data_IF_123292774221
#
_entry.id   IF_123292774221
#
_cell.length_a   1.000
_cell.length_b   1.000
_cell.length_c   1.000
_cell.angle_alpha   90.00
_cell.angle_beta   90.00
_cell.angle_gamma   90.00
#
_symmetry.space_group_name_H-M   'P 1'
#
loop_
_entity.id
_entity.type
_entity.pdbx_description
1 polymer ?
#
# COMPACT_ATOMS: atom_id res chain seq x y z
N UNK A 1 8.48 14.05 -23.50
CA UNK A 1 7.83 14.06 -22.96
C UNK A 1 7.60 16.13 -23.22
N UNK A 2 6.65 16.82 -23.09
CA UNK A 2 6.63 18.04 -22.71
C UNK A 2 6.78 17.98 -20.96
N UNK A 3 8.22 18.95 -21.02
CA UNK A 3 9.02 19.56 -19.85
C UNK A 3 8.14 20.26 -18.68
N UNK A 4 6.96 19.97 -18.82
CA UNK A 4 6.02 21.28 -17.84
C UNK A 4 5.17 20.23 -17.05
N UNK A 5 5.47 19.21 -16.50
CA UNK A 5 5.11 18.70 -15.23
C UNK A 5 6.02 18.39 -13.61
N UNK A 6 6.84 18.24 -14.20
CA UNK A 6 7.84 18.28 -13.02
C UNK A 6 7.60 19.58 -11.81
N UNK A 7 6.76 19.64 -10.64
CA UNK A 7 6.80 20.31 -9.98
C UNK A 7 8.53 20.29 -9.32
N UNK A 8 9.46 21.00 -9.65
CA UNK A 8 10.65 20.66 -8.50
C UNK A 8 10.74 20.77 -7.37
N UNK A 9 9.56 20.98 -6.71
CA UNK A 9 9.60 21.32 -4.99
C UNK A 9 9.56 20.36 -4.68
N UNK A 10 8.54 18.98 -4.88
CA UNK A 10 8.71 17.45 -4.65
C UNK A 10 9.80 16.55 -4.71
N UNK A 11 10.40 15.58 -3.52
CA UNK A 11 11.44 15.02 -3.90
C UNK A 11 11.24 13.97 -2.84
N UNK A 12 11.66 12.96 -3.28
CA UNK A 12 11.77 11.61 -2.85
C UNK A 12 13.09 10.96 -2.46
N UNK A 13 13.52 10.86 -1.12
CA UNK A 13 14.89 10.42 -0.56
C UNK A 13 14.04 8.59 -0.97
N UNK A 14 15.12 8.01 -1.52
CA UNK A 14 15.30 6.28 -1.53
C UNK A 14 16.23 5.91 -0.29
N UNK A 15 16.78 6.78 0.62
CA UNK A 15 18.25 6.48 1.30
C UNK A 15 19.64 6.71 0.89
N UNK A 16 19.39 7.41 -0.18
CA UNK A 16 20.81 7.44 -0.52
C UNK A 16 21.65 8.38 0.22
N UNK A 17 21.19 9.21 0.68
CA UNK A 17 21.74 10.09 1.86
C UNK A 17 22.21 9.43 3.24
N UNK A 18 21.76 8.19 3.41
CA UNK A 18 21.21 7.80 5.05
C UNK A 18 20.17 8.20 5.22
N UNK A 19 19.51 7.66 6.09
CA UNK A 19 18.46 7.46 6.72
C UNK A 19 18.35 7.46 8.65
N UNK A 20 18.89 8.90 9.18
CA UNK A 20 19.92 8.84 10.53
C UNK A 20 18.25 8.79 11.27
N UNK A 21 18.62 7.88 12.39
CA UNK A 21 17.38 7.47 13.14
C UNK A 21 17.21 8.81 14.13
N UNK A 22 16.11 9.33 14.31
CA UNK A 22 16.34 10.47 15.34
C UNK A 22 16.32 9.64 17.17
N UNK A 23 16.79 10.46 17.83
CA UNK A 23 17.26 10.21 19.46
C UNK A 23 15.93 8.92 19.94
N UNK A 24 14.51 9.62 19.51
CA UNK A 24 13.41 8.77 20.15
C UNK A 24 13.24 7.49 18.82
N UNK A 25 13.92 7.60 17.84
CA UNK A 25 13.48 6.24 17.20
C UNK A 25 14.82 5.17 18.00
N UNK A 26 15.95 5.95 17.90
CA UNK A 26 17.39 4.92 18.63
C UNK A 26 16.88 4.99 20.11
N UNK A 27 15.90 5.10 21.20
CA UNK A 27 15.56 5.14 22.07
C UNK A 27 14.62 3.58 21.99
N UNK A 28 14.52 3.35 20.95
CA UNK A 28 13.20 2.38 21.20
C UNK A 28 13.29 1.48 20.12
N UNK A 29 14.42 1.46 19.13
CA UNK A 29 14.79 0.40 18.17
C UNK A 29 15.58 -0.18 18.55
N UNK A 30 15.49 -1.54 17.83
CA UNK A 30 16.45 -3.05 18.31
C UNK A 30 17.22 -2.59 16.88
N UNK A 31 18.78 -2.85 17.39
CA UNK A 31 19.47 -3.55 15.83
C UNK A 31 18.74 -4.35 15.46
N UNK A 32 19.43 -4.43 14.14
CA UNK A 32 18.70 -5.46 13.04
C UNK A 32 19.31 -6.72 13.44
N UNK A 33 19.95 -7.28 13.97
CA UNK A 33 21.01 -8.28 14.41
C UNK A 33 20.33 -8.77 15.69
N UNK A 34 19.65 -7.66 16.93
CA UNK A 34 19.39 -8.72 17.92
C UNK A 34 17.90 -8.97 17.44
N UNK A 35 17.14 -7.82 16.83
CA UNK A 35 15.81 -7.88 16.13
C UNK A 35 15.55 -9.34 15.57
N UNK A 36 16.80 -9.88 14.57
CA UNK A 36 16.77 -11.14 14.00
C UNK A 36 17.14 -12.19 15.09
N UNK A 37 18.03 -12.01 16.40
CA UNK A 37 17.67 -13.06 17.43
C UNK A 37 16.83 -13.29 17.74
N UNK A 38 16.05 -12.30 18.05
CA UNK A 38 14.61 -12.68 18.82
C UNK A 38 13.52 -13.30 17.82
N UNK A 39 13.76 -12.93 16.45
CA UNK A 39 12.46 -13.46 15.60
C UNK A 39 13.08 -15.14 15.75
N UNK A 40 14.56 -15.63 15.68
CA UNK A 40 14.96 -16.82 15.46
C UNK A 40 14.60 -17.64 16.91
N UNK A 41 13.89 -16.86 18.08
CA UNK A 41 13.70 -17.40 19.24
C UNK A 41 12.06 -17.72 18.79
N UNK A 42 11.36 -16.94 18.18
CA UNK A 42 9.79 -16.71 17.81
C UNK A 42 9.96 -18.21 17.10
N UNK A 43 10.61 -18.15 16.18
CA UNK A 43 10.66 -19.26 15.04
C UNK A 43 10.95 -20.71 15.74
N UNK A 44 11.96 -20.60 16.84
CA UNK A 44 12.20 -22.34 17.66
C UNK A 44 10.90 -22.57 18.00
N UNK A 45 10.36 -21.84 18.95
CA UNK A 45 9.34 -21.96 19.52
C UNK A 45 7.99 -22.36 19.03
N UNK A 46 8.18 -21.93 18.16
CA UNK A 46 6.59 -22.23 16.91
C UNK A 46 6.91 -23.65 16.17
N UNK A 47 7.94 -23.81 15.83
CA UNK A 47 8.72 -25.38 15.69
C UNK A 47 8.52 -25.26 14.19
N UNK A 48 9.55 -25.74 13.55
CA UNK A 48 9.93 -25.16 11.58
C UNK A 48 8.70 -26.36 10.64
N UNK A 49 7.59 -26.58 11.43
CA UNK A 49 6.50 -26.74 10.89
C UNK A 49 5.28 -25.95 10.34
N UNK A 50 5.70 -24.76 10.45
CA UNK A 50 4.87 -23.85 9.93
C UNK A 50 5.51 -23.05 8.69
N UNK A 51 4.46 -23.34 7.68
CA UNK A 51 5.18 -23.15 6.07
C UNK A 51 5.39 -21.11 6.71
N UNK A 52 6.84 -21.32 5.50
CA UNK A 52 7.59 -19.14 5.34
C UNK A 52 6.30 -18.45 5.36
N UNK A 53 5.10 -19.11 4.54
CA UNK A 53 4.25 -18.19 4.28
C UNK A 53 3.53 -17.58 5.48
N UNK A 54 2.87 -18.70 6.58
CA UNK A 54 2.41 -18.41 7.77
C UNK A 54 3.22 -17.97 8.53
N UNK A 55 4.40 -17.83 8.74
CA UNK A 55 5.43 -17.46 9.67
C UNK A 55 5.43 -15.63 9.07
N UNK A 56 5.31 -15.58 7.66
CA UNK A 56 5.46 -13.98 7.11
C UNK A 56 3.96 -13.47 7.70
N UNK A 57 3.12 -13.69 7.42
CA UNK A 57 2.01 -13.48 8.11
C UNK A 57 1.90 -13.10 9.97
N UNK A 58 2.21 -14.26 10.38
CA UNK A 58 2.14 -14.17 12.09
C UNK A 58 3.30 -12.89 11.92
N UNK A 59 4.93 -12.52 11.17
CA UNK A 59 5.08 -11.55 11.86
C UNK A 59 4.55 -10.62 11.42
N UNK A 60 3.79 -10.02 10.31
CA UNK A 60 3.15 -9.03 9.99
C UNK A 60 1.82 -8.44 11.23
N UNK A 61 1.44 -9.34 12.15
CA UNK A 61 0.28 -9.63 12.44
C UNK A 61 1.09 -8.97 13.96
N UNK A 62 2.32 -9.01 14.16
CA UNK A 62 3.08 -8.22 15.62
C UNK A 62 2.56 -6.63 15.56
N UNK A 63 2.62 -6.18 14.68
CA UNK A 63 2.25 -4.80 13.88
C UNK A 63 1.09 -4.43 13.43
N UNK A 64 0.41 -5.09 12.45
CA UNK A 64 -0.51 -4.68 11.72
C UNK A 64 -2.15 -5.60 11.75
N UNK A 65 -2.48 -6.54 13.20
CA UNK A 65 -3.66 -7.01 13.19
C UNK A 65 -4.81 -6.53 13.32
N UNK A 66 -4.97 -5.97 12.39
CA UNK A 66 -6.54 -5.26 12.33
C UNK A 66 -7.44 -5.65 11.30
N UNK A 67 -8.54 -5.42 11.57
CA UNK A 67 -9.74 -5.83 10.66
C UNK A 67 -9.29 -5.15 8.90
N UNK A 68 -9.00 -4.33 8.72
CA UNK A 68 -8.35 -3.32 7.40
C UNK A 68 -7.20 -4.09 6.48
N UNK A 69 -6.66 -4.61 7.83
CA UNK A 69 -5.23 -5.56 6.70
C UNK A 69 -5.35 -7.01 6.79
N UNK A 70 -6.24 -7.39 7.70
CA UNK A 70 -6.58 -9.00 7.66
C UNK A 70 -7.31 -9.51 6.57
N UNK A 71 -8.87 -8.17 6.34
CA UNK A 71 -10.14 -8.62 5.68
C UNK A 71 -10.11 -7.92 4.24
N UNK A 72 -9.16 -6.78 4.00
CA UNK A 72 -9.16 -5.95 2.70
C UNK A 72 -8.06 -6.00 2.34
N UNK A 73 -7.14 -5.55 3.08
CA UNK A 73 -5.75 -5.31 1.90
C UNK A 73 -4.90 -7.05 1.68
N UNK A 74 -4.98 -7.77 2.59
CA UNK A 74 -4.23 -9.16 2.68
C UNK A 74 -5.50 -9.99 2.99
N UNK A 75 -5.87 -10.51 2.14
CA UNK A 75 -7.60 -11.86 2.58
C UNK A 75 -7.46 -12.69 2.44
N UNK A 76 -7.42 -13.74 3.42
CA UNK A 76 -7.51 -14.62 3.24
C UNK A 76 -6.62 -15.07 4.53
N UNK A 77 -6.10 -13.82 5.12
CA UNK A 77 -5.11 -14.17 6.63
C UNK A 77 -5.93 -13.98 7.64
N UNK A 78 -7.24 -13.81 8.24
CA UNK A 78 -8.04 -13.78 9.25
C UNK A 78 -8.36 -15.24 10.42
N UNK A 79 -7.82 -16.23 9.62
CA UNK A 79 -8.12 -17.36 10.46
C UNK A 79 -6.69 -17.52 11.20
N UNK A 80 -5.48 -17.25 10.69
CA UNK A 80 -4.31 -17.18 10.71
C UNK A 80 -4.02 -15.97 12.07
N UNK A 81 -3.56 -16.95 13.53
CA UNK A 81 -3.79 -16.24 14.44
C UNK A 81 -1.98 -15.83 15.05
N UNK A 82 -2.38 -14.44 15.51
CA UNK A 82 -0.51 -13.62 15.88
C UNK A 82 -0.02 -14.67 16.53
N UNK A 83 1.07 -14.56 16.72
CA UNK A 83 2.24 -15.50 17.63
C UNK A 83 1.59 -14.82 19.24
N UNK A 84 1.86 -16.24 19.84
CA UNK A 84 1.58 -15.91 21.16
C UNK A 84 2.19 -15.04 22.02
N UNK A 85 1.35 -14.01 22.94
CA UNK A 85 2.56 -13.39 24.17
C UNK A 85 3.54 -13.89 24.64
N UNK A 86 5.10 -13.74 24.09
CA UNK A 86 5.91 -13.70 25.24
C UNK A 86 7.18 -12.76 25.10
N UNK A 87 8.53 -12.55 25.72
CA UNK A 87 8.80 -12.08 25.72
C UNK A 87 9.74 -11.42 24.38
N UNK A 88 9.97 -12.09 23.37
CA UNK A 88 10.05 -12.30 22.30
C UNK A 88 9.57 -11.10 21.56
N UNK A 89 8.03 -11.70 20.77
CA UNK A 89 7.09 -10.88 20.59
C UNK A 89 6.98 -9.73 21.62
N UNK A 90 6.92 -9.48 22.43
CA UNK A 90 7.13 -7.95 22.52
C UNK A 90 7.85 -7.18 22.78
N UNK A 91 9.08 -8.01 22.55
CA UNK A 91 10.51 -6.71 22.15
C UNK A 91 10.48 -6.40 20.96
N UNK A 92 9.97 -7.35 19.96
CA UNK A 92 9.81 -6.97 18.46
C UNK A 92 8.19 -6.20 18.74
N UNK A 93 7.52 -5.92 19.26
CA UNK A 93 6.49 -5.17 19.11
C UNK A 93 6.93 -3.86 19.89
N UNK A 94 7.29 -3.56 20.99
CA UNK A 94 7.89 -2.14 21.09
C UNK A 94 9.19 -1.57 20.30
N UNK A 95 9.78 -2.32 19.84
CA UNK A 95 10.76 -1.78 18.66
C UNK A 95 10.06 -0.34 17.43
N UNK A 96 8.49 -0.61 17.84
CA UNK A 96 7.49 0.58 16.99
C UNK A 96 8.21 0.14 15.70
N UNK A 97 7.77 -0.65 14.87
CA UNK A 97 7.80 -1.29 13.15
C UNK A 97 9.22 -0.54 12.86
N UNK A 98 10.42 0.50 13.44
CA UNK A 98 11.80 0.65 12.86
C UNK A 98 12.90 0.56 13.88
N UNK A 99 13.76 -0.44 13.07
CA UNK A 99 14.96 -1.15 13.30
C UNK A 99 15.95 -0.23 13.32
N UNK A 100 17.50 -0.30 13.61
CA UNK A 100 18.91 0.82 13.77
C UNK A 100 19.47 -0.02 12.99
N UNK A 101 20.47 -0.24 11.83
CA UNK A 101 21.65 -0.45 11.57
C UNK A 101 22.77 -0.02 12.62
N UNK A 102 23.75 -0.65 11.92
CA UNK A 102 25.37 -0.61 12.47
C UNK A 102 25.69 0.88 12.57
N UNK A 103 24.75 1.76 11.33
CA UNK A 103 25.32 3.26 10.79
C UNK A 103 24.07 4.12 11.68
N UNK A 104 23.28 3.34 12.18
CA UNK A 104 22.48 4.14 13.56
C UNK A 104 21.00 4.68 12.19
N UNK A 105 21.24 3.80 10.76
CA UNK A 105 20.08 4.21 9.85
C UNK A 105 18.69 3.61 10.11
N UNK A 106 17.58 4.43 10.41
CA UNK A 106 16.62 3.56 10.66
C UNK A 106 16.00 2.73 9.48
N UNK A 107 15.14 1.83 9.87
CA UNK A 107 14.45 0.81 8.55
C UNK A 107 12.94 0.39 9.30
N UNK A 108 12.09 0.10 8.42
CA UNK A 108 10.71 -0.36 8.72
C UNK A 108 10.26 -1.54 8.50
N UNK A 109 10.21 -2.80 9.02
CA UNK A 109 10.45 -3.99 9.40
C UNK A 109 9.27 -4.28 9.19
N UNK A 110 8.05 -3.77 9.83
CA UNK A 110 7.04 -3.80 9.96
C UNK A 110 6.36 -3.15 8.52
N UNK A 111 6.48 -2.71 7.69
CA UNK A 111 6.34 -2.45 6.32
C UNK A 111 7.02 -3.36 5.10
N UNK A 112 8.11 -4.25 6.21
CA UNK A 112 8.79 -5.13 5.00
C UNK A 112 7.93 -6.40 5.13
N UNK A 113 7.26 -6.88 6.31
CA UNK A 113 6.43 -8.37 6.71
C UNK A 113 5.11 -7.73 6.16
N UNK A 114 4.33 -6.52 5.79
CA UNK A 114 3.54 -6.17 4.96
C UNK A 114 3.53 -6.16 3.36
N UNK A 115 4.47 -5.97 3.03
CA UNK A 115 5.00 -6.06 1.24
C UNK A 115 5.48 -7.94 1.28
N UNK A 116 5.99 -8.62 1.80
CA UNK A 116 6.27 -10.27 1.84
C UNK A 116 4.72 -10.74 2.04
N UNK A 117 4.20 -10.44 2.87
CA UNK A 117 2.75 -11.38 3.23
C UNK A 117 1.68 -10.62 2.17
N UNK A 118 1.44 -9.89 1.43
CA UNK A 118 1.04 -9.36 0.53
C UNK A 118 1.24 -10.10 -0.73
N UNK A 119 2.61 -10.58 -0.91
CA UNK A 119 2.90 -10.78 -1.90
C UNK A 119 2.42 -12.68 -1.69
N UNK A 120 2.43 -13.35 -0.94
CA UNK A 120 1.74 -14.45 -1.14
C UNK A 120 0.62 -14.77 -0.65
N UNK A 121 -0.71 -13.05 -1.12
CA UNK A 121 -1.88 -13.06 -1.00
C UNK A 121 -2.76 -12.63 -2.00
N UNK A 122 -1.30 -12.32 -2.83
CA UNK A 122 -1.81 -11.28 -4.30
C UNK A 122 -2.98 -11.47 -5.04
N UNK A 123 -3.50 -10.30 -5.42
CA UNK A 123 -4.54 -10.36 -6.29
C UNK A 123 -5.33 -8.47 -5.80
N UNK A 124 -6.49 -8.79 -6.81
CA UNK A 124 -7.28 -6.76 -6.51
C UNK A 124 -7.61 -6.46 -5.44
N UNK A 125 -6.85 -5.19 -4.87
CA UNK A 125 -7.64 -4.89 -3.98
C UNK A 125 -9.26 -3.99 -4.40
N UNK A 126 -10.21 -4.29 -4.48
CA UNK A 126 -11.34 -3.65 -4.36
C UNK A 126 -12.10 -3.80 -2.97
N UNK A 127 -13.58 -3.10 -3.35
CA UNK A 127 -14.51 -3.13 -1.97
C UNK A 127 -15.44 -3.99 -2.67
N UNK A 128 -15.40 -4.80 -3.33
CA UNK A 128 -16.17 -5.67 -4.28
C UNK A 128 -15.77 -7.27 -3.34
N UNK A 129 -17.30 -7.49 -2.66
CA UNK A 129 -16.88 -8.91 -1.98
C UNK A 129 -15.91 -10.21 -2.96
N UNK A 130 -15.67 -10.64 -2.28
CA UNK A 130 -14.89 -11.97 -2.72
C UNK A 130 -16.22 -13.12 -3.61
N UNK A 131 -16.81 -13.68 -3.41
CA UNK A 131 -17.97 -13.84 -3.70
C UNK A 131 -18.45 -13.18 -5.32
N UNK A 132 -18.44 -11.85 -5.60
CA UNK A 132 -18.67 -11.10 -6.62
C UNK A 132 -17.34 -11.31 -7.73
N UNK A 133 -16.09 -11.28 -6.80
CA UNK A 133 -15.13 -11.34 -7.94
C UNK A 133 -15.14 -12.75 -8.58
N UNK A 134 -15.39 -14.21 -8.01
CA UNK A 134 -15.12 -15.43 -8.34
C UNK A 134 -17.22 -15.40 -9.36
N UNK A 135 -18.21 -14.77 -9.52
CA UNK A 135 -19.37 -14.86 -9.89
C UNK A 135 -19.06 -14.01 -11.56
N UNK A 136 -19.89 -15.27 -12.40
CA UNK A 136 -19.67 -14.79 -13.68
C UNK A 136 -20.82 -14.39 -14.39
N UNK A 137 -22.05 -14.34 -13.30
CA UNK A 137 -23.18 -13.61 -13.28
C UNK A 137 -22.87 -11.94 -14.27
N UNK A 138 -24.21 -11.87 -15.43
CA UNK A 138 -23.99 -9.90 -15.93
C UNK A 138 -23.44 -9.05 -14.79
N UNK A 139 -24.10 -9.14 -13.70
CA UNK A 139 -24.08 -8.13 -12.71
C UNK A 139 -22.88 -8.00 -12.09
N UNK A 140 -22.70 -9.25 -11.83
CA UNK A 140 -20.79 -9.43 -11.25
C UNK A 140 -20.00 -8.55 -12.65
N UNK A 141 -20.23 -9.17 -13.28
CA UNK A 141 -19.20 -8.49 -14.98
C UNK A 141 -19.26 -7.08 -14.65
N UNK A 142 -20.33 -6.65 -14.57
CA UNK A 142 -20.88 -4.75 -14.52
C UNK A 142 -20.02 -4.56 -13.45
N UNK A 143 -20.22 -4.80 -12.04
CA UNK A 143 -20.16 -4.34 -10.95
C UNK A 143 -18.15 -4.54 -10.92
N UNK A 144 -17.68 -5.65 -11.45
CA UNK A 144 -16.09 -5.45 -11.54
C UNK A 144 -15.78 -4.44 -12.76
N UNK A 145 -16.50 -3.89 -14.00
CA UNK A 145 -16.17 -2.91 -14.52
C UNK A 145 -16.06 -1.55 -13.94
N UNK A 146 -17.23 -1.52 -12.88
CA UNK A 146 -17.14 -0.38 -12.46
C UNK A 146 -16.48 -0.12 -10.95
N UNK A 147 -16.24 -0.85 -10.22
CA UNK A 147 -16.23 -0.56 -9.15
C UNK A 147 -14.57 -0.66 -9.10
N UNK A 148 -14.00 0.34 -8.15
CA UNK A 148 -12.69 0.99 -7.96
C UNK A 148 -11.54 -0.27 -7.24
N UNK A 149 -10.39 -0.42 -8.56
CA UNK A 149 -9.50 -1.72 -8.48
C UNK A 149 -8.42 -0.77 -8.14
N UNK A 150 -7.62 -1.53 -7.45
CA UNK A 150 -6.08 -1.46 -7.59
C UNK A 150 -5.33 -2.76 -7.85
N UNK A 151 -4.79 -3.35 -9.44
CA UNK A 151 -4.12 -4.25 -9.91
C UNK A 151 -4.02 -5.21 -9.14
N UNK A 152 -2.73 -4.80 -8.13
CA UNK A 152 -2.13 -5.28 -7.27
C UNK A 152 -1.91 -5.08 -5.89
N UNK A 153 -2.38 -6.18 -4.67
CA UNK A 153 -2.68 -5.64 -3.63
C UNK A 153 -1.37 -5.74 -3.04
N UNK A 154 -0.11 -5.75 -3.23
CA UNK A 154 1.90 -6.07 -2.91
C UNK A 154 1.60 -4.76 -3.39
N UNK A 155 1.16 -3.91 -4.35
CA UNK A 155 1.38 -2.53 -4.71
C UNK A 155 0.82 -1.83 -3.35
N UNK A 156 -0.30 -1.94 -3.02
CA UNK A 156 -1.17 -0.97 -2.47
C UNK A 156 -0.94 -1.57 -0.88
N UNK A 157 -0.16 -2.75 -0.43
CA UNK A 157 0.22 -2.47 0.89
C UNK A 157 1.56 -2.07 1.27
N UNK A 158 2.47 -2.05 0.18
CA UNK A 158 3.71 -1.33 0.15
C UNK A 158 3.63 0.40 -0.60
N UNK A 159 4.93 0.29 -1.74
CA UNK A 159 4.72 1.83 -2.42
C UNK A 159 3.58 2.33 -2.86
N UNK A 160 2.72 1.84 -3.18
CA UNK A 160 1.67 2.52 -3.89
C UNK A 160 0.85 3.23 -2.42
N UNK A 161 0.52 1.91 -1.65
CA UNK A 161 -0.02 2.41 -0.34
C UNK A 161 0.39 3.83 0.51
N UNK A 162 1.95 3.16 0.70
CA UNK A 162 2.32 4.76 1.12
C UNK A 162 2.27 6.19 0.29
N UNK A 163 2.35 6.20 -0.88
CA UNK A 163 2.12 7.38 -1.87
C UNK A 163 0.58 7.51 -1.70
N UNK A 164 -0.48 6.54 -1.10
CA UNK A 164 -1.64 6.88 -1.19
C UNK A 164 -1.64 7.65 0.48
N UNK A 165 -1.34 7.35 1.40
CA UNK A 165 -0.99 7.90 2.47
C UNK A 165 -0.42 9.68 2.49
N UNK A 166 0.17 9.62 1.65
CA UNK A 166 0.89 11.19 1.10
C UNK A 166 0.15 12.16 0.16
N UNK A 167 -0.86 11.09 -0.53
CA UNK A 167 -1.77 12.05 -1.26
C UNK A 167 -3.11 12.19 -0.83
N UNK A 168 -3.37 11.31 0.24
CA UNK A 168 -4.61 11.53 1.23
C UNK A 168 -3.92 12.54 2.34
N UNK A 169 -3.15 13.00 2.53
CA UNK A 169 -2.34 13.91 3.60
C UNK A 169 -2.75 14.98 2.82
N UNK A 170 -1.99 15.17 1.61
CA UNK A 170 -2.41 16.58 1.36
C UNK A 170 -3.55 17.17 0.81
N UNK A 171 -4.94 16.16 0.61
CA UNK A 171 -6.23 16.77 0.74
C UNK A 171 -6.94 16.92 2.28
N UNK A 172 -6.09 16.00 3.50
CA UNK A 172 -6.72 16.03 4.79
C UNK A 172 -5.82 17.25 4.80
N UNK A 173 -4.32 17.95 4.56
CA UNK A 173 -4.13 19.37 5.56
C UNK A 173 -4.73 20.02 4.97
N UNK A 174 -5.44 20.15 3.52
CA UNK A 174 -5.80 21.57 2.86
C UNK A 174 -7.21 21.21 2.80
N UNK A 175 -8.05 20.04 3.76
CA UNK A 175 -9.39 20.15 4.26
C UNK A 175 -9.50 20.54 5.78
N UNK A 176 -8.26 20.57 6.43
CA UNK A 176 -8.57 21.00 7.93
C UNK A 176 -7.60 22.21 8.14
N UNK A 177 -7.28 22.90 6.96
CA UNK A 177 -6.68 23.92 6.76
C UNK A 177 -5.05 24.35 7.36
N UNK A 178 -4.63 23.12 7.76
CA UNK A 178 -3.25 22.75 8.47
C UNK A 178 -1.95 24.08 6.89
N UNK A 179 -0.97 24.14 7.96
CA UNK A 179 -0.03 24.89 7.25
C UNK A 179 1.18 23.98 6.54
N UNK A 180 0.99 22.93 6.55
CA UNK A 180 2.39 21.62 6.01
C UNK A 180 2.03 22.09 4.55
N UNK A 181 3.74 22.15 4.28
CA UNK A 181 3.83 21.77 2.71
C UNK A 181 3.71 20.61 2.27
N UNK A 182 3.92 20.85 1.22
CA UNK A 182 3.34 18.78 0.00
C UNK A 182 4.71 18.03 0.63
N UNK A 183 5.89 18.81 0.39
CA UNK A 183 7.30 18.45 0.44
C UNK A 183 7.31 17.70 2.53
N UNK A 184 6.74 18.45 3.48
CA UNK A 184 6.67 17.94 4.35
C UNK A 184 5.99 17.19 4.84
N UNK A 185 4.95 16.94 4.24
CA UNK A 185 4.16 15.44 3.86
C UNK A 185 4.55 14.58 3.68
N UNK A 186 5.38 14.57 2.16
CA UNK A 186 6.28 13.33 1.76
C UNK A 186 6.96 13.52 2.64
N UNK A 187 7.90 14.34 3.59
CA UNK A 187 9.20 14.15 4.55
C UNK A 187 8.64 13.02 5.53
N UNK A 188 7.69 13.59 6.36
CA UNK A 188 7.06 12.56 7.33
C UNK A 188 6.09 11.50 6.63
N UNK A 189 5.46 11.34 5.71
CA UNK A 189 4.49 9.56 5.03
C UNK A 189 5.54 9.03 4.47
N UNK A 190 6.80 9.70 3.60
CA UNK A 190 7.28 9.16 2.29
C UNK A 190 8.53 8.99 2.86
N UNK A 191 9.29 8.98 4.07
CA UNK A 191 10.66 8.94 4.90
C UNK A 191 11.83 7.95 4.19
N UNK A 192 12.68 8.49 4.12
CA UNK A 192 13.99 7.36 3.41
C UNK A 192 13.44 5.96 3.86
N UNK A 193 13.60 6.01 4.73
CA UNK A 193 13.64 4.37 5.91
C UNK A 193 12.54 3.66 5.03
N UNK A 194 11.51 4.63 4.72
CA UNK A 194 9.96 3.57 4.40
C UNK A 194 9.90 3.30 2.55
N UNK A 195 10.61 4.01 2.02
CA UNK A 195 11.25 3.89 0.63
C UNK A 195 12.21 2.48 0.46
N UNK A 196 12.99 3.02 1.34
CA UNK A 196 13.66 1.01 1.17
C UNK A 196 12.80 0.63 1.52
N UNK A 197 12.47 0.56 2.61
CA UNK A 197 11.07 -1.01 3.21
C UNK A 197 10.13 -1.32 1.94
N UNK A 198 10.28 -0.56 1.22
CA UNK A 198 9.44 -0.63 -0.66
C UNK A 198 10.00 -1.39 -1.13
N UNK A 199 11.32 -0.84 -1.76
CA UNK A 199 12.27 -1.17 -2.51
C UNK A 199 12.91 -2.65 -1.69
N UNK A 200 13.57 -3.14 -0.76
CA UNK A 200 14.05 -4.02 -0.05
C UNK A 200 13.05 -5.16 -0.30
N UNK A 201 11.44 -5.11 0.26
CA UNK A 201 10.66 -5.86 0.73
C UNK A 201 10.53 -6.30 -1.00
N UNK A 202 10.04 -5.17 -1.92
CA UNK A 202 9.90 -6.27 -3.39
C UNK A 202 10.96 -7.34 -4.06
N UNK A 203 12.17 -6.85 -3.63
CA UNK A 203 13.56 -7.33 -3.79
C UNK A 203 13.76 -8.45 -3.44
N UNK A 204 13.35 -9.00 -2.02
CA UNK A 204 13.00 -9.86 -1.11
C UNK A 204 12.31 -11.16 -2.06
N UNK A 205 10.62 -10.49 -1.89
CA UNK A 205 9.70 -11.37 -2.51
C UNK A 205 10.03 -11.62 -4.23
N UNK A 206 10.83 -10.87 -4.70
CA UNK A 206 11.62 -11.43 -6.11
C UNK A 206 12.73 -12.31 -6.60
N UNK A 207 13.21 -11.99 -5.57
CA UNK A 207 14.70 -13.06 -4.75
C UNK A 207 14.47 -14.16 -4.65
N UNK A 208 13.56 -14.21 -3.32
CA UNK A 208 13.62 -15.85 -2.74
C UNK A 208 11.88 -16.61 -3.52
N UNK A 209 11.57 -15.72 -3.98
CA UNK A 209 9.98 -16.49 -3.87
C UNK A 209 9.41 -17.13 -3.51
N UNK A 210 8.76 -16.00 -1.72
CA UNK A 210 8.22 -16.83 -0.53
C UNK A 210 6.87 -17.47 -0.57
N UNK A 211 6.51 -17.70 -1.72
CA UNK A 211 5.40 -19.07 -1.44
C UNK A 211 5.40 -20.17 -1.20
N UNK A 212 3.66 -21.08 -0.59
CA UNK A 212 4.10 -22.14 0.28
C UNK A 212 4.65 -23.15 -0.09
N UNK A 213 6.26 -23.17 -0.56
CA UNK A 213 6.86 -24.95 -0.91
C UNK A 213 7.92 -24.44 -0.01
N UNK A 214 8.18 -22.97 0.70
CA UNK A 214 9.24 -22.95 1.52
C UNK A 214 9.21 -23.34 3.16
N UNK A 215 10.05 -23.97 3.02
CA UNK A 215 10.27 -24.05 4.72
C UNK A 215 11.49 -23.84 5.58
N UNK A 216 12.06 -22.72 5.06
CA UNK A 216 13.51 -21.50 5.56
C UNK A 216 13.04 -20.59 5.89
N UNK A 217 13.43 -20.67 7.63
CA UNK A 217 13.29 -19.61 8.47
C UNK A 217 13.35 -17.85 8.18
N UNK A 218 12.31 -17.40 8.22
CA UNK A 218 11.57 -15.87 7.82
C UNK A 218 13.55 -15.41 8.47
N UNK A 219 13.78 -15.41 9.31
CA UNK A 219 14.83 -14.82 9.93
C UNK A 219 16.06 -15.24 9.44
N UNK A 220 16.73 -15.85 8.83
CA UNK A 220 17.40 -17.00 7.86
C UNK A 220 17.21 -16.27 6.37
N UNK A 221 16.15 -15.68 6.15
CA UNK A 221 15.97 -15.10 4.40
C UNK A 221 16.36 -13.96 4.55
N UNK A 222 15.90 -13.15 5.62
CA UNK A 222 16.61 -11.51 6.01
C UNK A 222 17.74 -11.40 6.57
N UNK A 223 18.37 -12.31 7.36
CA UNK A 223 19.72 -12.47 7.26
C UNK A 223 20.18 -12.99 6.33
N UNK A 224 20.12 -13.55 5.45
CA UNK A 224 21.04 -13.94 3.90
C UNK A 224 21.08 -12.32 3.11
N UNK A 225 19.59 -12.07 2.89
CA UNK A 225 19.14 -10.98 2.05
C UNK A 225 19.97 -9.97 2.37
N UNK A 226 19.93 -9.26 3.50
CA UNK A 226 20.66 -8.26 4.79
C UNK A 226 22.72 -8.41 4.74
N UNK A 227 22.60 -9.46 4.67
CA UNK A 227 24.59 -9.89 4.87
C UNK A 227 25.09 -10.18 3.38
N UNK A 228 24.27 -10.89 2.73
CA UNK A 228 25.17 -11.51 1.70
C UNK A 228 24.59 -10.97 0.12
N UNK A 229 23.27 -11.00 0.01
CA UNK A 229 22.39 -10.54 -0.97
C UNK A 229 22.10 -8.84 -1.65
N UNK A 230 21.78 -8.54 -0.63
CA UNK A 230 21.92 -6.91 -0.98
C UNK A 230 22.99 -6.03 -1.05
N UNK A 231 24.29 -6.26 -0.74
CA UNK A 231 25.34 -6.07 -1.05
C UNK A 231 25.46 -6.30 -2.27
N UNK A 232 25.40 -6.98 -2.84
CA UNK A 232 26.20 -7.67 -4.39
C UNK A 232 24.94 -7.35 -5.65
N UNK A 233 24.11 -6.74 -5.06
CA UNK A 233 22.80 -6.30 -6.23
C UNK A 233 22.41 -4.99 -6.03
N UNK A 234 21.55 -4.50 -7.07
CA UNK A 234 21.62 -2.86 -7.35
C UNK A 234 20.08 -3.29 -7.04
N UNK A 235 19.22 -3.11 -5.41
CA UNK A 235 17.79 -3.34 -5.67
C UNK A 235 16.69 -2.76 -5.80
N UNK A 236 17.31 -1.18 -6.12
CA UNK A 236 16.24 -0.41 -6.99
C UNK A 236 16.04 -0.94 -8.35
N UNK A 237 16.97 -1.21 -8.75
CA UNK A 237 16.58 -1.77 -10.39
C UNK A 237 15.66 -3.22 -10.39
N UNK A 238 15.84 -4.02 -9.29
CA UNK A 238 15.08 -4.73 -9.41
C UNK A 238 13.39 -4.68 -8.79
N UNK A 239 13.51 -3.66 -7.65
CA UNK A 239 12.37 -3.10 -7.43
C UNK A 239 11.52 -2.21 -8.24
N UNK A 240 12.81 -1.48 -9.57
CA UNK A 240 11.97 -0.87 -10.43
C UNK A 240 11.12 -1.94 -11.80
N UNK A 241 11.75 -2.99 -11.58
CA UNK A 241 11.48 -4.05 -12.50
C UNK A 241 10.08 -4.74 -12.28
N UNK A 242 10.13 -4.74 -10.72
CA UNK A 242 9.07 -5.39 -10.16
C UNK A 242 7.88 -4.60 -9.84
N UNK A 243 7.75 -3.04 -9.83
CA UNK A 243 6.39 -2.55 -10.37
C UNK A 243 6.49 -2.04 -12.00
N UNK A 244 6.88 -2.53 -12.72
CA UNK A 244 6.76 -2.37 -14.27
C UNK A 244 7.33 -1.18 -15.28
N UNK A 245 8.27 -0.85 -14.22
CA UNK A 245 9.27 0.28 -15.07
C UNK A 245 10.67 -0.75 -15.62
N UNK A 246 10.42 -0.14 -16.91
CA UNK A 246 12.23 -0.43 -17.53
C UNK A 246 13.51 0.68 -17.88
N UNK A 247 13.95 0.21 -17.28
CA UNK A 247 15.60 1.07 -16.91
C UNK A 247 16.29 0.77 -18.16
N UNK A 248 16.12 2.04 -18.92
CA UNK A 248 17.30 2.47 -20.22
C UNK A 248 18.99 2.02 -19.77
N UNK A 249 19.19 2.81 -18.92
CA UNK A 249 20.41 2.76 -18.05
C UNK A 249 20.21 4.51 -17.69
N UNK A 250 20.00 5.43 -18.23
CA UNK A 250 19.77 6.67 -17.90
C UNK A 250 18.78 7.53 -17.45
N UNK A 251 17.75 6.68 -17.92
CA UNK A 251 16.03 7.19 -17.41
C UNK A 251 14.95 6.10 -17.81
N UNK A 252 13.80 5.81 -17.19
CA UNK A 252 12.89 4.56 -17.67
C UNK A 252 12.48 4.94 -19.21
N UNK A 253 12.79 4.18 -19.86
CA UNK A 253 11.96 4.00 -21.15
C UNK A 253 10.60 4.10 -21.39
N UNK A 254 9.65 3.56 -20.81
CA UNK A 254 8.21 3.59 -20.84
C UNK A 254 7.54 4.41 -19.31
N UNK A 255 8.22 5.39 -18.78
CA UNK A 255 7.79 6.16 -17.92
C UNK A 255 6.58 6.83 -17.88
N UNK A 256 6.07 7.24 -19.51
CA UNK A 256 4.83 8.07 -19.84
C UNK A 256 3.38 6.70 -19.57
N UNK A 257 3.93 5.41 -20.26
CA UNK A 257 3.08 4.87 -20.10
C UNK A 257 2.47 3.99 -18.70
N UNK A 258 3.36 4.52 -18.09
CA UNK A 258 3.69 3.87 -16.40
C UNK A 258 2.63 5.18 -15.42
N UNK A 259 3.29 6.44 -15.87
CA UNK A 259 2.45 7.55 -15.01
C UNK A 259 1.16 7.14 -15.72
N UNK A 260 0.59 6.93 -16.76
CA UNK A 260 -0.84 6.93 -16.99
C UNK A 260 -1.72 5.76 -16.20
N UNK A 261 -0.87 4.56 -16.47
CA UNK A 261 -1.13 3.43 -15.41
C UNK A 261 -1.26 3.90 -13.84
N UNK A 262 -0.32 4.15 -13.20
CA UNK A 262 -0.21 4.24 -11.84
C UNK A 262 -1.04 5.63 -11.14
N UNK A 263 -1.10 6.79 -12.01
CA UNK A 263 -2.54 7.83 -12.05
C UNK A 263 -3.52 6.83 -11.55
N UNK A 264 -4.06 6.31 -12.42
CA UNK A 264 -5.49 5.26 -11.80
C UNK A 264 -5.39 4.67 -10.78
N UNK A 265 -4.09 3.56 -10.59
CA UNK A 265 -3.76 3.08 -9.18
C UNK A 265 -4.03 3.73 -7.98
N UNK A 266 -3.39 5.11 -7.97
CA UNK A 266 -2.77 5.69 -6.78
C UNK A 266 -4.35 6.57 -6.51
N UNK A 267 -5.01 6.85 -7.44
CA UNK A 267 -6.08 7.69 -6.98
C UNK A 267 -6.76 6.86 -6.07
N UNK A 268 -7.14 4.95 -6.91
CA UNK A 268 -7.93 4.47 -6.12
C UNK A 268 -7.69 3.56 -4.72
N UNK A 269 -6.05 3.53 -4.76
CA UNK A 269 -5.36 3.40 -3.27
C UNK A 269 -6.17 4.70 -2.53
N UNK A 270 -5.60 5.97 -2.93
CA UNK A 270 -5.65 7.27 -1.64
C UNK A 270 -7.24 7.47 -2.14
N UNK A 271 -8.66 6.72 -2.29
CA UNK A 271 -9.78 6.67 -2.20
C UNK A 271 -9.83 5.59 -1.09
N UNK A 272 -9.57 4.52 -1.16
CA UNK A 272 -9.56 3.86 -0.23
C UNK A 272 -9.06 4.41 1.50
N UNK A 273 -7.84 4.55 1.55
CA UNK A 273 -6.89 5.76 2.10
C UNK A 273 -8.58 6.18 3.06
N UNK A 274 -8.57 7.28 2.21
CA UNK A 274 -9.56 8.18 2.48
C UNK A 274 -10.82 8.02 2.96
N UNK A 275 -11.15 7.19 2.93
CA UNK A 275 -12.42 6.00 3.71
C UNK A 275 -12.17 5.21 4.88
N UNK A 276 -10.91 5.24 5.20
CA UNK A 276 -10.31 4.80 6.55
C UNK A 276 -10.21 5.83 7.20
N UNK A 277 -9.27 6.72 6.76
CA UNK A 277 -9.06 7.91 7.66
C UNK A 277 -10.07 9.16 7.67
N UNK A 278 -11.14 9.34 7.35
CA UNK A 278 -12.33 10.02 7.85
C UNK A 278 -13.46 9.45 8.80
N UNK A 279 -13.01 8.48 9.07
CA UNK A 279 -13.60 7.53 10.16
C UNK A 279 -14.96 6.91 9.62
N UNK A 280 -14.82 6.88 8.08
CA UNK A 280 -16.16 5.75 7.55
C UNK A 280 -16.34 4.75 8.25
N UNK A 281 -17.51 3.89 8.47
CA UNK A 281 -17.60 2.73 9.65
C UNK A 281 -18.28 2.10 8.02
N UNK A 282 -17.97 0.86 7.88
CA UNK A 282 -19.08 0.34 6.49
C UNK A 282 -19.56 -0.89 7.70
N UNK A 283 -20.74 -0.09 8.46
CA UNK A 283 -21.98 -0.82 9.43
C UNK A 283 -23.52 -0.68 8.37
N UNK A 284 -23.61 -1.28 7.13
CA UNK A 284 -24.24 -1.10 6.33
C UNK A 284 -25.34 -2.40 7.22
N UNK A 285 -26.28 -2.28 7.22
CA UNK A 285 -27.13 -3.27 7.83
C UNK A 285 -27.43 -4.36 6.50
N UNK A 286 -27.35 -5.82 6.82
CA UNK A 286 -27.41 -6.72 5.78
C UNK A 286 -28.36 -6.28 4.70
N UNK A 287 -29.95 -5.99 5.51
CA UNK A 287 -30.89 -5.73 4.92
C UNK A 287 -30.61 -4.24 3.65
N UNK A 288 -30.21 -3.20 4.02
CA UNK A 288 -29.87 -2.08 3.12
C UNK A 288 -29.13 -2.49 1.89
N UNK A 289 -27.41 -3.45 2.44
CA UNK A 289 -26.92 -3.42 1.15
C UNK A 289 -27.62 -4.57 0.32
N UNK A 290 -28.78 -5.51 1.16
CA UNK A 290 -29.28 -6.38 -0.33
C UNK A 290 -30.41 -5.69 -1.23
N UNK A 291 -31.17 -4.58 -0.31
CA UNK A 291 -31.96 -3.80 -1.03
C UNK A 291 -30.95 -2.81 -2.08
N UNK A 292 -29.86 -2.20 -1.36
CA UNK A 292 -29.00 -1.27 -2.88
C UNK A 292 -28.96 -2.13 -4.12
N UNK A 293 -28.38 -3.77 -3.64
CA UNK A 293 -27.84 -4.50 -4.69
C UNK A 293 -29.24 -4.75 -5.75
N UNK A 294 -29.87 -5.26 -5.05
CA UNK A 294 -31.66 -5.44 -5.59
C UNK A 294 -32.47 -4.09 -6.39
N UNK A 295 -31.89 -2.93 -6.07
CA UNK A 295 -32.37 -1.92 -6.72
C UNK A 295 -31.32 -1.21 -7.57
N UNK A 296 -30.19 -2.01 -7.77
CA UNK A 296 -28.98 -1.28 -8.64
C UNK A 296 -29.37 -2.32 -9.96
N UNK A 297 -29.52 -3.57 -9.63
CA UNK A 297 -29.69 -4.71 -10.30
C UNK A 297 -31.36 -4.58 -10.79
N UNK A 298 -32.22 -4.24 -10.36
CA UNK A 298 -33.38 -3.54 -11.21
C UNK A 298 -33.36 -2.22 -11.98
N UNK A 299 -32.31 -0.95 -11.82
CA UNK A 299 -32.10 -0.17 -12.52
C UNK A 299 -30.94 -0.90 -13.51
N UNK A 300 -30.09 -1.52 -13.50
CA UNK A 300 -29.14 -2.14 -14.56
C UNK A 300 -29.86 -2.98 -15.86
N UNK A 301 -31.27 -3.92 -14.98
CA UNK A 301 -32.09 -4.39 -16.18
C UNK A 301 -32.89 -3.69 -16.87
N UNK A 302 -33.26 -2.49 -15.94
CA UNK A 302 -34.10 -1.71 -16.81
C UNK A 302 -33.24 -0.40 -17.49
N UNK A 303 -31.79 -0.35 -17.54
CA UNK A 303 -31.35 0.57 -18.42
C UNK A 303 -31.19 0.04 -19.64
N UNK A 304 -32.03 0.97 -20.60
CA UNK A 304 -31.65 0.85 -22.09
C UNK A 304 -30.43 1.52 -22.62
N UNK A 305 -29.30 0.64 -22.50
CA UNK A 305 -27.62 1.00 -22.33
C UNK A 305 -27.62 2.08 -23.30
N UNK A 306 -27.71 3.14 -23.44
CA UNK A 306 -27.09 4.29 -24.58
C UNK A 306 -26.29 5.04 -23.66
N UNK A 307 -25.03 5.70 -24.56
CA UNK A 307 -23.54 5.83 -23.79
C UNK A 307 -24.13 7.23 -23.17
N UNK A 308 -24.89 7.52 -22.17
CA UNK A 308 -24.84 8.86 -20.96
C UNK A 308 -24.80 8.72 -19.96
N UNK A 309 -23.26 8.50 -19.86
CA UNK A 309 -23.01 8.59 -18.12
C UNK A 309 -23.66 9.26 -16.60
N UNK A 310 -23.78 10.78 -17.37
CA UNK A 310 -24.35 11.22 -16.73
C UNK A 310 -25.87 11.89 -16.29
N UNK A 311 -26.60 10.69 -17.04
CA UNK A 311 -28.13 10.52 -16.62
C UNK A 311 -28.04 9.50 -15.73
N UNK A 312 -27.58 8.70 -15.58
CA UNK A 312 -27.32 7.59 -15.05
C UNK A 312 -26.80 7.68 -13.09
N UNK A 313 -25.79 8.49 -13.43
CA UNK A 313 -25.59 9.37 -12.07
C UNK A 313 -26.46 10.02 -11.27
N UNK A 314 -27.09 10.85 -11.87
CA UNK A 314 -28.80 11.74 -11.71
C UNK A 314 -30.02 10.68 -11.16
N UNK A 315 -30.16 9.74 -12.07
CA UNK A 315 -31.08 8.40 -11.38
C UNK A 315 -30.68 7.85 -10.17
N UNK A 316 -29.47 7.42 -10.02
CA UNK A 316 -29.37 6.63 -8.85
C UNK A 316 -28.90 7.89 -7.86
N UNK A 317 -28.53 9.05 -7.77
CA UNK A 317 -28.94 10.21 -6.62
C UNK A 317 -30.57 10.25 -6.30
N UNK A 318 -31.35 10.56 -7.47
CA UNK A 318 -32.87 10.91 -6.78
C UNK A 318 -33.11 9.16 -5.95
N UNK A 319 -33.02 7.77 -6.58
CA UNK A 319 -33.45 7.10 -6.28
C UNK A 319 -32.88 6.33 -4.41
N UNK A 320 -31.86 7.21 -4.08
CA UNK A 320 -31.49 6.86 -2.83
C UNK A 320 -31.83 7.93 -1.86
N UNK A 321 -32.58 8.22 -1.82
CA UNK A 321 -33.62 9.30 -1.09
C UNK A 321 -33.78 8.15 0.21
N UNK A 322 -33.10 8.19 1.24
CA UNK A 322 -32.84 7.58 2.28
C UNK A 322 -33.21 8.09 3.34
N UNK A 323 -34.75 8.02 4.24
CA UNK A 323 -35.00 8.89 5.52
C UNK A 323 -34.34 8.79 7.00
N UNK A 324 -33.84 10.22 6.92
CA UNK A 324 -33.16 11.27 8.37
C UNK A 324 -33.46 10.34 9.62
N UNK A 325 -32.02 9.90 9.54
CA UNK A 325 -30.85 9.67 10.70
C UNK A 325 -30.09 10.08 10.74
N UNK A 326 -29.85 11.51 11.01
CA UNK A 326 -29.12 13.10 11.03
C UNK A 326 -27.92 12.98 11.28
N UNK A 327 -26.77 13.78 10.58
CA UNK A 327 -25.71 13.77 10.37
C UNK A 327 -24.42 12.37 10.44
N UNK A 328 -24.61 11.65 10.80
CA UNK A 328 -23.76 10.46 10.56
C UNK A 328 -24.16 10.15 8.95
N UNK A 329 -24.95 10.05 8.49
CA UNK A 329 -25.32 10.31 6.95
C UNK A 329 -24.95 10.61 6.12
N UNK A 330 -25.17 12.09 6.55
CA UNK A 330 -24.12 13.28 5.92
C UNK A 330 -22.88 13.19 5.71
N UNK A 331 -22.03 12.56 6.65
CA UNK A 331 -20.78 12.59 6.64
C UNK A 331 -20.73 11.37 5.57
N UNK A 332 -21.35 10.49 6.10
CA UNK A 332 -20.86 8.81 5.29
C UNK A 332 -21.36 8.77 3.78
N UNK A 333 -21.92 9.57 3.42
CA UNK A 333 -22.27 10.41 1.91
C UNK A 333 -21.49 11.28 1.16
N UNK A 334 -21.25 12.23 2.17
CA UNK A 334 -19.86 13.20 1.55
C UNK A 334 -18.49 12.64 1.78
N UNK A 335 -18.20 11.27 2.40
CA UNK A 335 -16.83 10.67 2.36
C UNK A 335 -16.84 9.90 1.18
N UNK A 336 -18.00 9.50 0.70
CA UNK A 336 -18.48 8.06 -0.30
C UNK A 336 -18.14 9.02 -1.48
N UNK A 337 -18.98 10.51 -1.51
CA UNK A 337 -18.78 11.21 -2.78
C UNK A 337 -17.91 11.69 -2.85
N UNK A 338 -16.58 11.88 -2.10
CA UNK A 338 -15.16 12.73 -2.46
C UNK A 338 -14.25 11.59 -2.81
N UNK A 339 -14.71 10.02 -2.14
CA UNK A 339 -13.71 8.95 -2.93
C UNK A 339 -14.49 8.81 -4.02
N UNK A 340 -15.22 8.32 -4.61
CA UNK A 340 -15.91 8.71 -5.94
C UNK A 340 -15.82 9.41 -6.82
N UNK A 341 -15.06 10.85 -6.36
CA UNK A 341 -14.86 11.71 -7.34
C UNK A 341 -13.59 11.78 -7.74
N UNK A 342 -12.83 11.35 -6.45
CA UNK A 342 -11.28 11.18 -6.53
C UNK A 342 -11.29 10.08 -7.11
N UNK A 343 -11.53 8.79 -7.76
CA UNK A 343 -11.27 7.61 -8.15
C UNK A 343 -11.95 8.11 -9.58
N UNK A 344 -12.88 9.10 -9.80
CA UNK A 344 -13.05 9.48 -11.29
C UNK A 344 -11.95 10.51 -11.88
N UNK A 345 -11.44 10.61 -10.62
CA UNK A 345 -9.95 11.47 -11.48
C UNK A 345 -10.23 13.29 -11.24
N UNK A 346 -11.84 14.03 -10.62
CA UNK A 346 -12.24 15.08 -10.84
C UNK A 346 -11.07 16.28 -9.61
N UNK A 347 -10.17 15.48 -9.01
CA UNK A 347 -9.35 15.67 -7.46
C UNK A 347 -7.36 15.47 -8.43
N UNK A 348 -7.39 15.14 -9.47
CA UNK A 348 -6.14 15.17 -9.49
C UNK A 348 -5.37 16.24 -9.32
N UNK A 349 -5.72 17.34 -9.90
CA UNK A 349 -4.96 18.65 -10.02
C UNK A 349 -4.89 19.24 -8.08
N UNK A 350 -5.53 18.86 -7.34
CA UNK A 350 -5.49 19.11 -6.03
C UNK A 350 -4.72 18.18 -5.36
N UNK A 351 -4.58 17.10 -5.78
CA UNK A 351 -4.07 15.96 -5.08
C UNK A 351 -2.76 15.53 -5.17
N UNK A 352 -2.30 16.58 -6.67
CA UNK A 352 -1.06 16.50 -7.38
C UNK A 352 -0.40 14.93 -7.31
N UNK A 353 -1.17 14.19 -7.93
CA UNK A 353 -1.06 12.60 -7.77
C UNK A 353 0.14 12.60 -9.73
N UNK A 354 0.03 13.68 -10.50
CA UNK A 354 1.10 12.88 -11.28
C UNK A 354 2.44 13.81 -11.09
N UNK A 355 2.73 15.18 -9.99
CA UNK A 355 3.52 15.65 -9.88
C UNK A 355 4.44 15.02 -8.74
N UNK A 356 3.46 14.32 -8.19
CA UNK A 356 4.07 13.17 -6.87
C UNK A 356 4.68 12.06 -7.68
N UNK A 357 4.17 11.55 -8.64
CA UNK A 357 4.74 10.11 -9.02
C UNK A 357 5.86 10.21 -9.78
N UNK A 358 5.82 11.31 -10.73
CA UNK A 358 7.13 12.14 -11.35
C UNK A 358 8.56 12.19 -10.32
N UNK A 359 8.02 13.07 -9.54
CA UNK A 359 9.15 12.96 -8.07
C UNK A 359 9.86 11.59 -7.71
N UNK A 360 8.86 10.85 -7.28
CA UNK A 360 8.92 9.39 -7.01
C UNK A 360 9.93 8.82 -8.02
N UNK A 361 9.51 8.88 -9.71
CA UNK A 361 10.42 8.13 -10.14
C UNK A 361 11.72 8.50 -10.63
N UNK A 362 12.01 10.14 -10.26
CA UNK A 362 13.43 10.72 -10.56
C UNK A 362 13.85 10.32 -9.13
N UNK A 363 13.30 10.52 -7.88
CA UNK A 363 13.89 9.50 -6.84
C UNK A 363 14.54 8.46 -7.34
N UNK A 364 14.01 7.39 -7.79
CA UNK A 364 14.20 6.11 -7.93
C UNK A 364 15.41 6.29 -8.91
N UNK A 365 14.99 6.83 -9.77
CA UNK A 365 16.20 6.84 -11.22
C UNK A 365 17.82 7.52 -10.44
N UNK A 366 18.21 8.08 -9.67
CA UNK A 366 18.85 8.96 -8.84
C UNK A 366 19.38 7.78 -7.82
N UNK A 367 18.25 6.76 -7.19
CA UNK A 367 19.02 6.33 -6.17
C UNK A 367 19.47 4.65 -7.13
N UNK A 368 19.01 4.79 -8.33
CA UNK A 368 19.57 3.45 -9.30
C UNK A 368 21.40 3.28 -9.26
N UNK A 369 21.29 4.68 -10.01
CA UNK A 369 22.78 5.51 -10.39
C UNK A 369 23.36 6.01 -9.47
N UNK A 370 23.02 5.92 -8.17
CA UNK A 370 23.99 5.67 -6.61
C UNK A 370 24.14 4.23 -6.61
N UNK A 371 23.33 3.57 -6.81
CA UNK A 371 24.12 2.26 -6.02
C UNK A 371 24.61 1.39 -7.56
N UNK A 372 24.36 1.63 -8.80
CA UNK A 372 25.29 1.51 -9.63
C UNK A 372 26.84 1.71 -9.61
N UNK A 373 27.07 3.04 -9.20
CA UNK A 373 27.83 3.64 -8.89
C UNK A 373 28.92 2.75 -7.50
N UNK A 374 28.28 2.56 -6.90
CA UNK A 374 28.81 2.10 -5.67
C UNK A 374 29.12 0.72 -5.46
N UNK A 375 28.72 -0.23 -6.99
CA UNK A 375 28.91 -1.73 -7.15
C UNK A 375 29.96 -0.86 -7.66
N UNK A 376 30.58 -0.71 -8.60
CA UNK A 376 31.40 -0.53 -9.51
C UNK A 376 32.95 0.10 -9.19
N UNK A 377 32.87 0.43 -7.60
CA UNK A 377 33.99 0.80 -7.03
C UNK A 377 34.33 -0.48 -5.85
#
# INVERSE_FOLDING_TARGET
>A
MPANHLDPSLNFDFGTSGCPASDAIKARSLAINDYLAQMKVIENDNKATENTAIMITKFRKIYYDSHGWNHELIRGTEDIPPFATSKATQALKRSHEVLTNNKQDAYDFAHLFAIMDASNHNGPLTPLPEKVLESTTLLAKFLKQIAPTVDDRLMAAGWLGDLSEIVGNFYINDYKKENKTKQQIIDQFGAGYKTIANVDGQTIVNHYQLSDKQSEPVSQILSDYFSNVKPSLNPYKIFASTIGLKFGGTEFTNAASWLTKQEKNLRTCTAFYLFESLGFQFDFDQKLLDTLMHDVEDALNNLDIRPQEETALKEIRARLHVSDESKVFDKDLMIITICTLIWLGFYNHLLAITPLLSAYLSGLQTAISYADAKLKA
#
